data_IF_944972512357
#
_entry.id   IF_944972512357
#
_cell.length_a   1.000
_cell.length_b   1.000
_cell.length_c   1.000
_cell.angle_alpha   90.00
_cell.angle_beta   90.00
_cell.angle_gamma   90.00
#
_symmetry.space_group_name_H-M   'P 1'
#
loop_
_entity.id
_entity.type
_entity.pdbx_description
1 polymer ?
#
# COMPACT_ATOMS: atom_id res chain seq x y z
N UNK A 1 -5.78 -21.22 9.60
CA UNK A 1 -5.28 -22.71 9.51
C UNK A 1 -3.99 -22.70 9.46
N UNK A 2 -2.88 -21.82 8.95
CA UNK A 2 -1.45 -22.26 8.38
C UNK A 2 -1.08 -21.91 9.52
N UNK A 3 -1.18 -21.55 10.84
CA UNK A 3 -1.11 -20.60 11.95
C UNK A 3 -0.95 -22.21 13.09
N UNK A 4 -2.13 -22.87 12.74
CA UNK A 4 -2.43 -24.03 13.65
C UNK A 4 -1.25 -25.24 12.93
N UNK A 5 -0.97 -25.28 12.04
CA UNK A 5 -0.53 -26.34 11.66
C UNK A 5 0.92 -26.39 11.96
N UNK A 6 1.54 -24.66 11.69
CA UNK A 6 2.61 -24.39 11.87
C UNK A 6 3.21 -24.79 13.49
N UNK A 7 2.08 -24.52 14.26
CA UNK A 7 2.30 -25.10 16.05
C UNK A 7 2.30 -26.27 16.01
N UNK A 8 1.41 -27.30 15.38
CA UNK A 8 1.47 -28.42 15.22
C UNK A 8 2.46 -29.35 14.60
N UNK A 9 3.17 -28.52 13.49
CA UNK A 9 4.57 -29.00 12.61
C UNK A 9 5.82 -29.26 13.86
N UNK A 10 5.72 -27.85 14.81
CA UNK A 10 6.86 -27.44 15.93
C UNK A 10 6.50 -28.47 17.02
N UNK A 11 5.61 -29.12 17.84
CA UNK A 11 5.42 -30.25 18.60
C UNK A 11 5.79 -31.29 18.07
N UNK A 12 5.80 -31.34 16.94
CA UNK A 12 6.23 -32.69 16.14
C UNK A 12 7.44 -32.85 16.41
N UNK A 13 8.51 -32.06 16.61
CA UNK A 13 10.04 -31.71 16.18
C UNK A 13 10.24 -31.80 17.33
N UNK A 14 9.36 -31.59 18.85
CA UNK A 14 10.30 -31.43 19.96
C UNK A 14 9.38 -32.05 20.90
N UNK A 15 8.42 -33.18 20.49
CA UNK A 15 8.01 -34.04 21.34
C UNK A 15 8.80 -35.57 21.76
N UNK A 16 9.63 -35.63 22.86
CA UNK A 16 10.49 -36.64 23.61
C UNK A 16 9.78 -38.38 23.25
N UNK A 17 9.52 -38.68 21.74
CA UNK A 17 9.54 -39.85 21.09
C UNK A 17 11.10 -39.76 20.49
N UNK A 18 11.86 -40.69 21.38
CA UNK A 18 13.57 -41.15 21.42
C UNK A 18 13.27 -42.41 20.86
N UNK A 19 12.74 -42.50 19.56
CA UNK A 19 12.71 -43.83 18.53
C UNK A 19 12.75 -44.13 17.10
N UNK A 20 12.94 -43.29 16.32
CA UNK A 20 13.32 -43.31 14.73
C UNK A 20 14.06 -41.84 14.94
N UNK A 21 15.60 -41.85 14.70
CA UNK A 21 16.30 -41.30 14.40
C UNK A 21 16.42 -41.01 12.70
N UNK A 22 15.44 -40.00 12.20
CA UNK A 22 15.53 -40.03 10.83
C UNK A 22 15.29 -38.21 11.00
N UNK A 23 16.14 -37.57 10.36
CA UNK A 23 16.25 -36.27 10.32
C UNK A 23 14.88 -35.97 9.63
N UNK A 24 14.17 -34.68 9.83
CA UNK A 24 13.36 -34.12 9.16
C UNK A 24 13.93 -33.60 7.66
N UNK A 25 13.42 -33.82 6.50
CA UNK A 25 13.95 -33.35 5.40
C UNK A 25 13.55 -32.08 5.52
N UNK A 26 14.05 -30.78 4.77
CA UNK A 26 13.70 -29.16 4.47
C UNK A 26 12.61 -29.39 3.39
N UNK A 27 12.50 -30.68 2.49
CA UNK A 27 10.81 -30.28 1.93
C UNK A 27 10.05 -30.91 2.47
N UNK A 28 9.77 -31.97 3.73
CA UNK A 28 9.12 -32.41 4.83
C UNK A 28 8.57 -31.53 5.60
N UNK A 29 9.61 -30.74 6.12
CA UNK A 29 9.31 -29.29 7.07
C UNK A 29 8.55 -28.08 5.82
N UNK A 30 9.14 -27.96 5.02
CA UNK A 30 8.53 -26.79 3.79
C UNK A 30 6.89 -27.20 3.83
N UNK A 31 7.08 -28.73 3.37
CA UNK A 31 5.27 -28.96 3.04
C UNK A 31 4.30 -28.86 4.72
N UNK A 32 4.64 -29.00 5.46
CA UNK A 32 4.10 -29.01 6.61
C UNK A 32 4.18 -27.83 7.80
N UNK A 33 5.05 -27.41 7.55
CA UNK A 33 4.93 -26.10 8.38
C UNK A 33 5.19 -24.60 7.79
N UNK A 34 5.35 -24.59 6.37
CA UNK A 34 5.50 -23.48 5.65
C UNK A 34 4.40 -23.70 4.56
N UNK A 35 3.22 -25.13 4.76
CA UNK A 35 2.38 -25.19 3.61
C UNK A 35 2.60 -24.92 2.06
N UNK A 36 3.94 -25.45 2.09
CA UNK A 36 4.37 -25.21 0.25
C UNK A 36 4.22 -26.34 -0.74
N UNK A 37 3.51 -25.93 -1.86
CA UNK A 37 3.09 -26.93 -2.93
C UNK A 37 5.01 -27.95 -3.05
N UNK A 38 4.48 -28.80 -3.73
CA UNK A 38 5.72 -29.76 -4.34
C UNK A 38 6.59 -28.89 -5.56
N UNK A 39 5.66 -28.14 -6.23
CA UNK A 39 6.51 -27.31 -7.17
C UNK A 39 7.30 -26.27 -6.67
N UNK A 40 6.78 -25.65 -5.28
CA UNK A 40 7.00 -24.22 -4.79
C UNK A 40 8.46 -24.88 -4.17
N UNK A 41 8.69 -25.55 -3.40
CA UNK A 41 9.99 -26.43 -2.76
C UNK A 41 10.89 -27.00 -3.83
N UNK A 42 10.66 -27.61 -4.80
CA UNK A 42 11.76 -27.76 -5.85
C UNK A 42 11.81 -26.63 -6.64
N UNK A 43 11.47 -25.60 -6.73
CA UNK A 43 12.06 -24.11 -7.00
C UNK A 43 12.82 -23.59 -5.71
N UNK A 44 13.05 -24.03 -4.42
CA UNK A 44 13.27 -23.22 -3.69
C UNK A 44 14.34 -23.92 -3.71
N UNK A 45 14.88 -25.05 -3.84
CA UNK A 45 15.84 -25.96 -3.85
C UNK A 45 16.55 -25.86 -5.44
N UNK A 46 15.80 -25.77 -6.20
CA UNK A 46 16.58 -25.50 -7.32
C UNK A 46 17.65 -23.85 -7.47
N UNK A 47 16.90 -23.22 -6.72
CA UNK A 47 17.50 -21.99 -5.88
C UNK A 47 18.91 -22.08 -5.37
N UNK A 48 18.74 -22.38 -4.04
CA UNK A 48 19.17 -22.57 -3.24
C UNK A 48 19.62 -24.80 -2.27
N UNK A 49 20.64 -25.36 -4.03
CA UNK A 49 20.32 -26.81 -3.03
C UNK A 49 20.94 -27.09 -1.72
N UNK A 50 21.95 -26.00 -0.98
CA UNK A 50 22.31 -26.23 0.06
C UNK A 50 21.13 -26.16 1.32
N UNK A 51 20.18 -25.72 1.01
CA UNK A 51 18.77 -26.34 2.38
C UNK A 51 18.87 -27.49 2.88
N UNK A 52 18.72 -28.65 1.20
CA UNK A 52 18.31 -29.85 1.64
C UNK A 52 19.80 -30.57 2.08
N UNK A 53 20.31 -29.87 2.57
CA UNK A 53 21.70 -30.11 3.23
C UNK A 53 22.17 -30.12 4.76
N UNK A 54 20.57 -29.19 5.28
CA UNK A 54 20.80 -28.26 6.50
C UNK A 54 19.63 -29.12 7.52
N UNK A 55 20.05 -29.56 8.81
CA UNK A 55 19.48 -30.01 9.63
C UNK A 55 18.24 -28.97 9.95
N UNK A 56 17.19 -29.48 9.74
CA UNK A 56 15.85 -28.73 10.00
C UNK A 56 15.88 -28.30 11.77
N UNK A 57 15.90 -29.46 11.80
CA UNK A 57 15.68 -28.88 13.97
C UNK A 57 16.37 -27.75 14.41
N UNK A 58 18.05 -28.13 13.82
CA UNK A 58 18.80 -27.17 14.37
C UNK A 58 19.11 -25.85 13.61
N UNK A 59 18.47 -25.72 12.20
CA UNK A 59 19.14 -24.47 11.76
C UNK A 59 18.41 -23.97 10.83
N UNK A 60 16.63 -24.39 10.32
CA UNK A 60 15.66 -24.47 9.76
C UNK A 60 14.64 -23.87 10.98
N UNK A 61 14.09 -24.71 11.49
CA UNK A 61 13.13 -24.12 12.33
C UNK A 61 13.26 -23.52 13.17
N UNK A 62 14.25 -23.12 14.28
CA UNK A 62 14.37 -21.62 14.63
C UNK A 62 14.83 -20.98 14.26
N UNK A 63 15.14 -20.61 13.02
CA UNK A 63 15.34 -19.32 12.15
C UNK A 63 13.62 -18.79 12.25
N UNK A 64 12.56 -19.86 11.60
CA UNK A 64 11.04 -19.66 11.23
C UNK A 64 10.43 -19.26 12.53
N UNK A 65 10.97 -20.02 14.08
CA UNK A 65 10.55 -19.29 14.88
C UNK A 65 10.56 -17.90 15.21
N UNK A 66 11.80 -17.84 14.90
CA UNK A 66 12.08 -16.47 15.54
C UNK A 66 11.60 -15.51 14.65
N UNK A 67 11.19 -15.83 13.20
CA UNK A 67 11.01 -14.49 12.83
C UNK A 67 9.06 -14.77 12.60
N UNK A 68 8.90 -15.64 13.07
CA UNK A 68 7.15 -15.87 13.49
C UNK A 68 7.05 -15.29 14.90
N UNK A 69 7.72 -15.73 15.97
CA UNK A 69 7.64 -15.46 17.59
C UNK A 69 8.05 -14.00 18.05
N UNK A 70 9.31 -14.10 17.71
CA UNK A 70 10.33 -13.00 18.85
C UNK A 70 10.06 -11.72 17.64
N UNK A 71 9.83 -11.66 15.95
CA UNK A 71 10.18 -10.70 15.63
C UNK A 71 8.68 -10.67 14.34
N UNK A 72 7.54 -11.34 15.19
CA UNK A 72 6.44 -10.98 14.68
C UNK A 72 5.96 -11.07 13.23
N UNK A 73 6.70 -11.99 12.11
CA UNK A 73 6.15 -12.60 10.80
C UNK A 73 5.12 -13.43 10.93
N UNK A 74 4.20 -13.62 10.12
CA UNK A 74 3.34 -14.38 9.88
C UNK A 74 3.78 -15.59 8.70
N UNK A 75 3.21 -16.13 8.93
CA UNK A 75 3.54 -17.62 8.37
C UNK A 75 3.56 -17.56 6.98
N UNK A 76 2.47 -17.38 6.76
CA UNK A 76 2.31 -16.96 5.20
C UNK A 76 3.41 -16.05 4.40
N UNK A 77 3.78 -15.19 5.34
CA UNK A 77 4.88 -14.16 5.00
C UNK A 77 6.16 -14.83 5.20
N UNK A 78 6.48 -15.54 5.76
CA UNK A 78 7.92 -16.48 5.77
C UNK A 78 7.50 -17.15 4.61
N UNK A 79 6.84 -18.16 3.96
CA UNK A 79 6.79 -19.03 3.16
C UNK A 79 6.64 -18.01 2.23
N UNK A 80 6.03 -16.53 1.72
CA UNK A 80 6.13 -15.99 0.42
C UNK A 80 7.83 -15.30 0.14
N UNK A 81 8.66 -15.09 1.73
CA UNK A 81 10.23 -15.06 1.48
C UNK A 81 10.66 -16.23 0.90
N UNK A 82 10.26 -16.69 1.78
CA UNK A 82 11.38 -18.12 1.17
C UNK A 82 11.05 -18.60 -0.39
N UNK A 83 10.29 -18.51 -0.91
CA UNK A 83 9.90 -18.90 -2.22
C UNK A 83 10.37 -17.85 -3.37
N UNK A 84 10.78 -16.36 -2.63
CA UNK A 84 11.24 -15.32 -3.35
C UNK A 84 12.14 -15.51 -3.25
N UNK A 85 13.17 -15.52 -1.70
CA UNK A 85 14.68 -15.62 -1.49
C UNK A 85 15.22 -16.52 -0.23
N UNK A 86 15.24 -17.84 -0.70
CA UNK A 86 15.54 -19.07 0.20
C UNK A 86 16.85 -18.56 0.67
N UNK A 87 17.56 -17.90 0.65
CA UNK A 87 19.09 -17.38 1.15
C UNK A 87 18.59 -16.73 2.36
N UNK A 88 17.45 -16.39 2.34
CA UNK A 88 16.82 -16.32 4.21
C UNK A 88 17.29 -17.26 4.93
N UNK A 89 16.84 -18.40 4.30
CA UNK A 89 16.98 -19.83 5.44
C UNK A 89 18.08 -19.63 5.83
N UNK A 90 19.55 -19.48 4.63
CA UNK A 90 20.39 -19.85 5.21
C UNK A 90 21.86 -19.19 5.99
N UNK A 91 21.31 -17.94 6.39
CA UNK A 91 21.68 -16.70 7.25
C UNK A 91 21.40 -17.23 9.06
N UNK A 92 22.45 -16.69 9.32
CA UNK A 92 22.56 -17.34 11.00
C UNK A 92 21.83 -16.65 11.64
N UNK A 93 21.16 -17.76 12.71
CA UNK A 93 20.17 -16.83 13.95
C UNK A 93 20.76 -15.42 14.35
N UNK A 94 22.40 -15.62 14.91
CA UNK A 94 22.79 -15.37 15.30
C UNK A 94 23.07 -13.31 14.42
N UNK A 95 22.55 -13.95 12.91
CA UNK A 95 23.29 -12.27 12.00
C UNK A 95 21.60 -11.74 11.68
N UNK A 96 20.66 -12.66 11.98
CA UNK A 96 19.01 -12.51 11.87
C UNK A 96 18.77 -11.45 13.14
N UNK A 97 19.62 -12.13 14.65
CA UNK A 97 19.25 -11.19 15.34
C UNK A 97 19.90 -10.00 15.57
N UNK A 98 21.07 -9.62 15.33
CA UNK A 98 22.12 -8.92 14.95
C UNK A 98 21.14 -7.65 14.41
N UNK A 99 20.68 -8.26 13.15
CA UNK A 99 20.07 -7.13 12.27
C UNK A 99 19.09 -6.37 12.64
N UNK A 100 18.12 -7.32 13.30
CA UNK A 100 16.67 -7.44 14.32
C UNK A 100 16.82 -6.26 15.55
N UNK A 101 18.17 -6.43 16.27
CA UNK A 101 18.30 -5.35 16.94
C UNK A 101 18.64 -3.96 16.39
N UNK A 102 19.60 -3.99 15.57
CA UNK A 102 20.07 -2.65 14.86
C UNK A 102 18.58 -1.93 13.73
N UNK A 103 17.82 -2.45 13.29
CA UNK A 103 16.35 -2.38 12.79
C UNK A 103 15.63 -1.43 14.04
N UNK A 104 16.08 -2.45 15.54
CA UNK A 104 15.04 -1.52 16.60
C UNK A 104 15.66 -0.47 17.23
N UNK A 105 17.19 -0.38 16.91
CA UNK A 105 17.48 0.40 18.16
C UNK A 105 18.13 1.49 17.05
N UNK A 106 18.53 1.24 15.84
CA UNK A 106 18.87 2.78 15.14
C UNK A 106 17.82 3.12 14.38
N UNK A 107 16.86 2.23 13.76
CA UNK A 107 16.11 2.60 13.07
C UNK A 107 14.67 2.72 13.69
N UNK A 108 14.40 2.48 14.38
CA UNK A 108 13.23 3.09 15.71
C UNK A 108 12.02 1.77 15.10
N UNK A 109 12.36 0.57 14.43
CA UNK A 109 11.01 -0.55 13.88
C UNK A 109 10.87 -1.31 14.95
N UNK A 110 10.13 -1.25 15.45
CA UNK A 110 9.10 -2.23 16.38
C UNK A 110 9.25 -3.56 16.40
N UNK A 111 10.48 -3.90 17.25
CA UNK A 111 10.66 -5.59 17.33
C UNK A 111 9.25 -6.46 16.91
N UNK A 112 8.49 -6.33 16.97
CA UNK A 112 7.08 -7.31 16.73
C UNK A 112 6.92 -6.74 15.05
N UNK A 113 7.46 -5.97 14.38
CA UNK A 113 7.63 -5.49 12.83
C UNK A 113 8.64 -5.52 12.16
N UNK A 114 9.48 -5.98 12.72
CA UNK A 114 11.38 -6.69 12.36
C UNK A 114 10.64 -7.88 11.16
N UNK A 115 9.99 -9.11 11.83
CA UNK A 115 9.74 -10.16 10.93
C UNK A 115 9.13 -9.57 9.42
N UNK A 116 8.33 -8.33 9.80
CA UNK A 116 7.62 -8.13 8.42
C UNK A 116 9.08 -7.24 7.89
N UNK A 117 9.52 -6.52 8.04
CA UNK A 117 10.41 -5.98 7.06
C UNK A 117 11.62 -6.82 6.36
N UNK A 118 12.08 -7.67 6.92
CA UNK A 118 12.83 -9.02 6.86
C UNK A 118 12.05 -9.82 5.71
N UNK A 119 10.95 -10.09 6.42
CA UNK A 119 10.32 -10.99 5.07
C UNK A 119 9.73 -9.93 3.59
N UNK A 120 9.76 -8.80 3.95
CA UNK A 120 9.20 -7.74 3.07
C UNK A 120 10.40 -7.90 1.51
N UNK A 121 11.95 -7.51 2.34
CA UNK A 121 13.33 -7.65 1.96
C UNK A 121 14.22 -8.37 2.84
N UNK A 122 14.18 -9.87 2.12
CA UNK A 122 15.59 -10.44 3.35
C UNK A 122 16.35 -10.50 3.03
N UNK A 123 17.07 -9.72 1.79
CA UNK A 123 18.62 -8.88 1.61
C UNK A 123 18.73 -8.03 2.92
N UNK A 124 18.13 -7.79 3.09
CA UNK A 124 18.04 -6.93 4.49
C UNK A 124 18.91 -7.53 5.76
N UNK A 125 18.88 -8.93 5.75
CA UNK A 125 19.41 -9.66 7.21
C UNK A 125 20.90 -10.22 6.30
N UNK A 126 21.30 -9.54 5.06
CA UNK A 126 22.59 -10.24 5.02
C UNK A 126 23.44 -8.76 4.60
N UNK A 127 22.88 -7.82 4.27
CA UNK A 127 23.49 -6.61 4.13
C UNK A 127 24.09 -6.27 5.15
N UNK A 128 25.58 -5.27 5.10
CA UNK A 128 26.01 -4.69 5.53
C UNK A 128 25.59 -3.49 6.44
N UNK A 129 25.51 -3.72 7.91
CA UNK A 129 25.41 -2.30 8.80
C UNK A 129 26.08 -1.42 8.15
N UNK A 130 27.00 -1.05 8.73
CA UNK A 130 28.57 0.11 8.16
C UNK A 130 28.83 0.44 7.01
N UNK A 131 28.56 -0.69 5.71
CA UNK A 131 28.60 -0.08 4.81
C UNK A 131 26.91 0.04 3.88
N UNK A 132 26.17 -0.33 4.05
CA UNK A 132 24.53 -0.20 3.38
C UNK A 132 23.62 0.55 4.22
N UNK A 133 23.57 0.05 5.28
CA UNK A 133 21.93 0.63 6.24
C UNK A 133 22.31 1.35 7.04
N UNK A 134 23.16 1.82 8.00
CA UNK A 134 23.40 2.42 8.49
C UNK A 134 23.92 4.11 7.92
N UNK A 135 24.52 4.29 6.73
CA UNK A 135 24.33 5.80 6.10
C UNK A 135 23.63 5.64 5.24
N UNK A 136 22.07 4.97 4.83
CA UNK A 136 21.05 5.23 4.52
C UNK A 136 20.39 5.68 5.63
N UNK A 137 20.16 5.43 6.78
CA UNK A 137 19.47 5.63 7.43
C UNK A 137 20.13 7.14 8.25
N UNK A 138 21.16 7.48 8.27
CA UNK A 138 21.71 8.51 8.42
C UNK A 138 21.50 9.55 7.53
N UNK A 139 21.98 8.95 6.15
CA UNK A 139 21.10 10.25 5.13
C UNK A 139 19.58 10.43 4.99
N UNK A 140 18.71 9.55 5.72
CA UNK A 140 16.82 10.21 6.17
C UNK A 140 16.99 10.99 6.94
N UNK A 141 17.45 10.97 7.91
CA UNK A 141 17.90 11.43 9.26
C UNK A 141 18.68 12.87 9.16
N UNK A 142 20.13 12.94 8.67
CA UNK A 142 20.43 13.89 8.90
C UNK A 142 20.72 14.57 7.60
N UNK A 143 20.39 14.81 6.41
CA UNK A 143 20.30 15.69 5.19
C UNK A 143 18.54 15.07 4.85
N UNK A 144 18.11 15.03 4.89
CA UNK A 144 16.83 14.98 4.58
C UNK A 144 15.80 15.29 5.37
N UNK A 145 16.67 15.49 6.86
CA UNK A 145 15.35 15.65 8.32
C UNK A 145 14.32 14.60 8.73
N UNK A 146 14.28 13.81 8.57
CA UNK A 146 13.80 13.02 8.69
C UNK A 146 13.72 12.61 10.00
N UNK A 147 12.07 12.78 11.39
CA UNK A 147 12.58 12.36 12.46
C UNK A 147 12.56 10.60 12.02
N UNK A 148 13.39 10.19 13.37
CA UNK A 148 13.23 8.48 13.38
C UNK A 148 11.98 7.81 13.47
N UNK A 149 10.61 8.40 14.27
CA UNK A 149 9.76 7.76 13.82
C UNK A 149 9.31 7.88 11.93
N UNK A 150 9.30 8.53 11.49
CA UNK A 150 8.97 8.56 9.93
C UNK A 150 10.02 7.56 9.22
N UNK A 151 11.20 7.66 10.24
CA UNK A 151 12.14 6.58 9.09
C UNK A 151 11.64 4.98 9.56
N UNK A 152 11.16 4.77 10.73
CA UNK A 152 10.29 3.58 11.06
C UNK A 152 9.55 3.39 10.27
N UNK A 153 8.71 3.93 9.96
CA UNK A 153 7.67 3.88 8.72
C UNK A 153 7.69 4.19 7.91
N UNK A 154 8.88 4.16 7.28
CA UNK A 154 9.40 4.55 5.24
C UNK A 154 9.83 2.85 5.42
N UNK A 155 10.88 2.49 6.37
CA UNK A 155 11.27 1.03 6.06
C UNK A 155 10.51 -0.22 6.56
N UNK A 156 9.33 -0.16 7.30
CA UNK A 156 8.07 -0.84 7.40
C UNK A 156 7.57 -0.70 6.56
N UNK A 157 7.38 0.18 5.64
CA UNK A 157 6.59 0.37 4.45
C UNK A 157 7.29 -0.23 3.16
N UNK A 158 8.68 0.27 2.99
CA UNK A 158 9.43 0.30 1.85
C UNK A 158 10.98 -0.32 2.14
N UNK A 159 10.71 -1.72 2.21
CA UNK A 159 12.71 -1.51 3.29
C UNK A 159 14.09 -1.87 2.29
N UNK A 160 13.48 -1.66 1.03
CA UNK A 160 14.22 -1.93 0.18
C UNK A 160 15.15 -0.28 -0.16
N UNK A 161 15.00 0.56 0.67
CA UNK A 161 15.68 1.69 0.85
C UNK A 161 16.14 1.70 1.01
N UNK A 162 17.00 1.05 2.55
CA UNK A 162 17.71 0.76 3.39
C UNK A 162 18.71 -0.21 2.22
N UNK A 163 18.98 -0.62 1.17
CA UNK A 163 19.72 -0.98 0.23
C UNK A 163 20.09 -0.35 -0.78
N UNK A 164 19.56 1.01 -0.88
CA UNK A 164 19.76 1.98 -1.83
C UNK A 164 21.11 2.51 -1.66
N UNK A 165 22.01 3.05 -2.83
CA UNK A 165 23.03 3.91 -2.90
C UNK A 165 22.69 5.27 -2.39
N UNK A 166 23.46 5.63 -1.35
CA UNK A 166 23.45 6.85 -0.85
C UNK A 166 23.61 8.29 -1.86
N UNK A 167 24.84 8.09 -2.75
CA UNK A 167 25.36 9.13 -3.18
C UNK A 167 24.66 8.93 -4.92
N UNK A 168 25.24 8.00 -5.64
CA UNK A 168 23.87 7.67 -6.89
C UNK A 168 22.97 7.93 -6.88
N UNK A 169 22.18 7.38 -5.88
CA UNK A 169 20.05 7.13 -5.88
C UNK A 169 19.04 8.02 -5.12
N UNK A 170 19.93 8.27 -3.80
CA UNK A 170 19.48 8.97 -2.51
C UNK A 170 19.15 10.59 -3.15
N UNK A 171 20.38 10.89 -2.96
CA UNK A 171 21.65 12.33 -2.92
C UNK A 171 21.15 12.73 -4.52
N UNK A 172 20.94 12.19 -5.51
CA UNK A 172 20.67 12.53 -6.44
C UNK A 172 18.82 12.28 -6.85
N UNK A 173 18.00 12.25 -6.42
CA UNK A 173 16.47 12.71 -6.05
C UNK A 173 16.31 13.66 -5.08
N UNK A 174 17.47 13.71 -4.03
CA UNK A 174 17.34 15.12 -3.37
C UNK A 174 17.53 16.55 -4.40
N UNK A 175 18.58 16.34 -5.12
CA UNK A 175 18.96 17.41 -5.90
C UNK A 175 18.27 17.47 -7.12
N UNK A 176 17.15 16.39 -7.91
CA UNK A 176 15.94 16.52 -8.67
C UNK A 176 14.96 17.30 -8.15
N UNK A 177 14.53 16.99 -6.58
CA UNK A 177 13.71 17.87 -6.28
C UNK A 177 13.90 19.43 -5.82
N UNK A 178 15.08 19.15 -5.58
CA UNK A 178 15.61 21.09 -5.12
C UNK A 178 15.81 21.77 -5.98
N UNK A 179 17.04 20.97 -7.21
CA UNK A 179 17.55 21.88 -8.26
C UNK A 179 16.73 21.66 -9.74
N UNK A 180 16.13 20.68 -9.52
CA UNK A 180 15.03 20.87 -11.27
C UNK A 180 13.76 21.25 -10.68
N UNK A 181 13.31 20.52 -10.11
CA UNK A 181 11.82 20.90 -9.72
C UNK A 181 11.59 22.22 -8.30
N UNK A 182 12.82 22.54 -8.43
CA UNK A 182 13.04 24.57 -7.39
C UNK A 182 11.69 23.46 -6.37
N UNK A 183 11.69 22.47 -5.62
CA UNK A 183 11.09 22.51 -4.25
C UNK A 183 12.07 22.61 -3.20
N UNK A 184 11.72 23.72 -2.52
CA UNK A 184 11.89 24.07 -1.12
C UNK A 184 12.52 22.39 -0.21
N UNK A 185 13.58 22.76 0.40
CA UNK A 185 13.73 21.12 1.38
C UNK A 185 12.73 21.22 1.91
N UNK A 186 12.00 22.06 3.05
CA UNK A 186 11.08 21.63 3.73
C UNK A 186 9.87 20.75 2.86
N UNK A 187 9.15 21.30 1.69
CA UNK A 187 8.70 20.47 0.82
C UNK A 187 9.11 19.12 0.78
N UNK A 188 10.38 18.87 -0.20
CA UNK A 188 10.96 17.82 0.21
C UNK A 188 11.02 16.89 0.99
N UNK A 189 11.01 16.84 2.25
CA UNK A 189 10.80 16.39 3.33
C UNK A 189 9.47 16.44 4.01
N UNK A 190 8.47 17.17 3.92
CA UNK A 190 7.09 17.01 4.12
C UNK A 190 6.48 15.80 2.82
N UNK A 191 6.76 15.91 1.83
CA UNK A 191 6.73 14.97 0.70
C UNK A 191 7.12 13.58 0.74
N UNK A 192 8.77 13.56 1.07
CA UNK A 192 9.09 12.17 1.24
C UNK A 192 8.77 11.47 2.70
N UNK A 193 8.27 12.44 3.70
CA UNK A 193 7.75 11.39 5.06
C UNK A 193 6.35 11.31 4.88
N UNK A 194 5.41 11.71 4.35
CA UNK A 194 4.03 11.22 3.79
C UNK A 194 4.01 10.10 2.44
N UNK A 195 4.95 9.86 1.40
CA UNK A 195 5.27 9.11 0.53
C UNK A 195 6.87 8.76 0.33
N UNK A 196 7.46 7.96 1.43
CA UNK A 196 8.47 7.28 1.48
C UNK A 196 8.94 6.81 0.46
N UNK A 197 7.78 5.78 -0.24
CA UNK A 197 7.98 4.91 -1.35
C UNK A 197 8.62 5.90 -2.57
N UNK A 198 8.41 6.87 -2.74
CA UNK A 198 9.04 8.00 -3.94
C UNK A 198 10.68 7.52 -3.89
N UNK A 199 11.27 7.67 -2.80
CA UNK A 199 12.89 7.53 -2.88
C UNK A 199 13.57 5.98 -3.24
N UNK A 200 12.22 5.08 -3.42
CA UNK A 200 12.39 3.67 -4.11
C UNK A 200 12.10 4.04 -5.93
N UNK A 201 11.19 5.41 -6.87
CA UNK A 201 11.23 4.87 -7.60
C UNK A 201 12.57 5.84 -8.69
N UNK A 202 13.14 5.69 -9.71
CA UNK A 202 14.17 6.23 -10.46
C UNK A 202 13.59 7.43 -10.93
N UNK A 203 15.26 8.77 -10.67
CA UNK A 203 14.79 9.89 -11.21
C UNK A 203 14.23 10.19 -12.27
N UNK A 204 14.74 9.22 -13.17
CA UNK A 204 13.65 9.35 -14.64
C UNK A 204 12.20 8.98 -14.47
N UNK A 205 11.96 7.99 -14.00
CA UNK A 205 10.73 7.57 -13.56
C UNK A 205 9.66 8.88 -13.19
N UNK A 206 10.65 9.32 -12.35
CA UNK A 206 9.78 10.84 -11.81
C UNK A 206 9.43 11.66 -12.86
N UNK A 207 10.61 12.39 -13.25
CA UNK A 207 10.92 13.16 -14.24
C UNK A 207 10.30 12.96 -15.19
N UNK A 208 9.71 11.63 -16.24
CA UNK A 208 8.76 10.91 -16.64
C UNK A 208 7.05 12.15 -16.65
N UNK A 209 6.67 11.46 -15.56
CA UNK A 209 5.43 11.68 -15.02
C UNK A 209 5.45 13.79 -14.68
N UNK A 210 6.34 14.20 -14.42
CA UNK A 210 6.47 15.97 -14.58
C UNK A 210 6.51 16.05 -15.76
N UNK A 211 6.88 15.33 -16.68
CA UNK A 211 6.92 15.91 -18.07
C UNK A 211 5.89 15.71 -18.72
N UNK A 212 5.55 14.61 -18.27
CA UNK A 212 4.11 14.33 -18.85
C UNK A 212 2.68 15.25 -18.68
N UNK A 213 2.92 15.54 -17.46
CA UNK A 213 2.21 16.92 -17.05
C UNK A 213 2.16 18.44 -17.62
N UNK A 214 3.90 18.99 -17.75
CA UNK A 214 4.09 19.79 -17.83
C UNK A 214 4.00 20.09 -19.73
N UNK A 215 4.17 19.25 -20.50
CA UNK A 215 4.48 19.37 -21.83
C UNK A 215 3.28 18.38 -22.49
N UNK A 216 2.89 16.80 -22.34
CA UNK A 216 1.86 16.44 -23.14
C UNK A 216 0.48 16.72 -22.38
N UNK A 217 0.46 17.15 -21.74
CA UNK A 217 -0.85 17.70 -20.94
C UNK A 217 -1.15 18.73 -20.75
N UNK A 218 -0.07 19.82 -21.01
CA UNK A 218 0.37 21.31 -21.51
C UNK A 218 -0.24 22.40 -20.55
N UNK A 219 -0.31 21.56 -18.99
CA UNK A 219 -0.35 22.18 -17.84
C UNK A 219 0.86 23.23 -17.58
N UNK A 220 1.65 23.64 -17.93
CA UNK A 220 3.39 24.03 -17.76
C UNK A 220 4.05 23.39 -16.26
N UNK A 221 5.35 23.94 -16.69
CA UNK A 221 6.22 23.30 -15.40
C UNK A 221 5.73 23.22 -14.03
N UNK A 222 5.73 25.15 -13.82
CA UNK A 222 5.17 25.55 -12.26
C UNK A 222 4.02 25.14 -12.31
N UNK A 223 2.92 24.40 -13.10
CA UNK A 223 1.43 24.02 -12.23
C UNK A 223 2.31 22.64 -12.07
N UNK A 224 2.87 21.16 -13.08
CA UNK A 224 3.14 20.46 -12.47
C UNK A 224 3.99 20.27 -11.32
N UNK A 225 4.49 20.84 -11.67
CA UNK A 225 5.25 20.91 -9.70
C UNK A 225 4.69 20.76 -8.78
N UNK A 226 3.27 22.11 -8.65
CA UNK A 226 2.58 22.12 -7.86
C UNK A 226 1.62 20.94 -7.64
N UNK A 227 0.77 20.27 -8.91
CA UNK A 227 0.12 19.19 -8.57
C UNK A 227 1.08 18.19 -7.91
N UNK A 228 2.08 17.66 -8.63
CA UNK A 228 2.80 16.64 -7.76
C UNK A 228 3.46 17.06 -6.12
N UNK A 229 3.48 18.64 -5.85
CA UNK A 229 3.61 18.64 -4.60
C UNK A 229 2.53 18.50 -3.36
N UNK A 230 1.24 18.88 -4.01
CA UNK A 230 0.14 18.43 -3.29
C UNK A 230 -0.13 17.17 -3.08
N UNK A 231 -0.26 16.15 -4.32
CA UNK A 231 -0.59 14.49 -4.04
C UNK A 231 0.72 13.67 -4.86
N UNK A 232 1.92 14.15 -4.17
CA UNK A 232 3.20 13.30 -4.52
C UNK A 232 2.86 11.86 -4.71
N UNK A 233 2.26 11.10 -4.18
CA UNK A 233 1.54 9.61 -4.72
C UNK A 233 1.38 9.36 -6.02
N UNK A 234 1.19 10.67 -7.14
CA UNK A 234 1.34 10.63 -8.66
C UNK A 234 2.34 9.77 -9.21
N UNK A 235 3.28 10.39 -8.87
CA UNK A 235 4.65 9.66 -9.13
C UNK A 235 4.72 7.71 -8.86
N UNK A 236 4.29 8.08 -7.80
CA UNK A 236 4.07 6.11 -8.05
C UNK A 236 2.98 5.46 -8.92
N UNK A 237 2.15 6.09 -10.04
CA UNK A 237 1.61 5.13 -10.71
C UNK A 237 1.66 5.55 -12.06
N UNK A 238 1.27 4.29 -12.49
CA UNK A 238 1.56 4.28 -13.88
C UNK A 238 0.61 5.63 -14.94
N UNK A 239 1.41 6.29 -15.39
CA UNK A 239 0.83 7.16 -16.63
C UNK A 239 0.10 6.10 -17.76
N UNK A 240 0.09 4.82 -18.41
CA UNK A 240 -0.82 4.21 -19.10
C UNK A 240 -2.13 3.40 -18.28
N UNK A 241 -1.64 3.29 -16.75
CA UNK A 241 -2.98 2.35 -16.40
C UNK A 241 -3.28 3.21 -15.52
N UNK A 242 -3.14 3.82 -14.97
CA UNK A 242 -4.01 4.97 -13.99
C UNK A 242 -3.97 6.69 -14.82
N UNK A 243 -3.18 7.18 -14.97
CA UNK A 243 -3.29 8.52 -15.06
C UNK A 243 -4.06 8.84 -16.25
N UNK A 244 -3.74 8.50 -17.32
CA UNK A 244 -4.06 8.63 -18.62
C UNK A 244 -5.42 8.26 -18.73
N UNK A 245 -6.23 6.57 -18.36
CA UNK A 245 -7.21 6.22 -17.81
C UNK A 245 -8.35 7.40 -16.98
N UNK A 246 -7.80 8.15 -16.70
CA UNK A 246 -8.65 8.74 -15.71
C UNK A 246 -8.72 10.05 -16.28
N UNK A 247 -7.23 10.92 -16.56
CA UNK A 247 -7.91 12.00 -17.39
C UNK A 247 -8.73 11.65 -19.22
N UNK A 248 -8.42 10.73 -19.94
CA UNK A 248 -10.18 10.15 -20.65
C UNK A 248 -10.85 10.27 -20.66
N UNK A 249 -11.35 9.66 -19.21
CA UNK A 249 -12.53 9.63 -18.71
C UNK A 249 -13.36 11.06 -18.20
N UNK A 250 -12.34 11.59 -17.93
CA UNK A 250 -13.10 12.89 -17.34
C UNK A 250 -13.15 13.77 -18.31
N UNK A 251 -12.47 13.85 -19.59
CA UNK A 251 -12.11 14.76 -20.54
C UNK A 251 -13.35 14.20 -21.34
N UNK A 252 -13.31 12.69 -21.46
CA UNK A 252 -14.10 12.45 -23.12
C UNK A 252 -15.56 11.60 -22.37
N UNK A 253 -15.72 10.62 -21.65
CA UNK A 253 -16.70 9.80 -21.17
C UNK A 253 -17.68 11.13 -20.11
N UNK A 254 -17.02 12.50 -19.70
CA UNK A 254 -17.75 13.04 -18.58
C UNK A 254 -18.03 14.31 -19.52
N UNK A 255 -17.38 14.45 -21.14
CA UNK A 255 -17.72 15.64 -21.46
C UNK A 255 -17.22 16.68 -20.95
N UNK A 256 -16.39 16.43 -19.88
CA UNK A 256 -15.64 18.18 -19.86
C UNK A 256 -14.95 18.58 -20.49
N UNK A 257 -14.25 18.06 -21.66
CA UNK A 257 -13.40 18.25 -21.99
C UNK A 257 -11.81 18.12 -21.65
N UNK A 258 -11.07 18.71 -22.49
CA UNK A 258 -9.61 18.20 -21.55
C UNK A 258 -9.15 19.74 -20.12
N UNK A 259 -9.99 20.67 -20.90
CA UNK A 259 -9.63 21.89 -20.08
C UNK A 259 -10.06 21.16 -18.68
N UNK A 260 -11.64 21.09 -18.54
CA UNK A 260 -12.04 20.67 -17.35
C UNK A 260 -11.49 19.46 -16.60
N UNK A 261 -10.77 18.55 -17.17
CA UNK A 261 -10.21 17.40 -17.01
C UNK A 261 -9.30 18.14 -16.26
N UNK A 262 -8.44 18.51 -16.53
CA UNK A 262 -7.48 19.73 -16.26
C UNK A 262 -7.62 20.41 -14.62
N UNK A 263 -8.65 20.50 -14.71
CA UNK A 263 -9.00 21.47 -13.58
C UNK A 263 -9.70 20.63 -12.21
N UNK A 264 -10.25 19.54 -12.71
CA UNK A 264 -10.14 18.55 -11.79
C UNK A 264 -9.25 18.01 -11.15
N UNK A 265 -8.04 17.53 -12.11
CA UNK A 265 -7.22 16.78 -11.25
C UNK A 265 -5.84 18.01 -10.83
N UNK A 266 -6.24 19.18 -11.05
CA UNK A 266 -5.04 20.02 -10.80
C UNK A 266 -5.86 20.56 -9.03
N UNK A 267 -7.53 20.86 -9.09
CA UNK A 267 -8.17 20.75 -7.74
C UNK A 267 -8.13 19.75 -6.83
N UNK A 268 -7.79 18.65 -7.09
CA UNK A 268 -7.97 17.27 -6.61
C UNK A 268 -7.01 16.03 -6.75
N UNK A 269 -5.70 16.27 -7.39
CA UNK A 269 -5.28 15.22 -7.68
C UNK A 269 -4.81 14.19 -6.96
N UNK A 270 -5.23 13.91 -6.21
CA UNK A 270 -5.73 13.02 -5.11
C UNK A 270 -6.36 11.88 -6.26
N UNK A 271 -7.30 12.51 -7.03
CA UNK A 271 -8.51 11.32 -7.27
C UNK A 271 -7.55 10.44 -8.73
N UNK A 272 -6.57 10.47 -8.90
CA UNK A 272 -5.25 10.28 -10.11
C UNK A 272 -5.10 8.55 -8.81
N UNK A 273 -5.14 8.52 -7.75
CA UNK A 273 -4.55 7.62 -7.14
C UNK A 273 -6.03 6.57 -6.81
N UNK A 274 -7.22 6.59 -7.19
CA UNK A 274 -8.19 5.99 -7.06
C UNK A 274 -8.22 5.49 -7.77
N UNK A 275 -8.80 3.86 -7.87
CA UNK A 275 -8.89 3.66 -8.88
C UNK A 275 -9.81 4.03 -9.77
N UNK A 276 -9.79 3.75 -11.31
CA UNK A 276 -10.75 4.26 -12.14
C UNK A 276 -11.97 3.56 -12.25
N UNK A 277 -11.85 2.68 -12.45
CA UNK A 277 -13.22 1.34 -12.61
C UNK A 277 -13.87 0.76 -10.52
N UNK A 278 -13.39 0.95 -10.15
CA UNK A 278 -13.91 0.44 -9.04
C UNK A 278 -14.08 1.86 -7.80
N UNK A 279 -13.76 2.53 -8.33
CA UNK A 279 -14.23 3.89 -7.09
C UNK A 279 -14.60 4.98 -7.87
N UNK A 280 -13.65 5.81 -8.88
CA UNK A 280 -13.98 7.16 -9.65
C UNK A 280 -15.14 6.88 -10.56
N UNK A 281 -15.13 6.01 -10.88
CA UNK A 281 -16.49 5.98 -12.59
C UNK A 281 -17.97 5.47 -11.74
N UNK A 282 -17.75 4.21 -10.44
CA UNK A 282 -19.00 4.14 -10.18
C UNK A 282 -19.75 5.43 -9.28
N UNK A 283 -18.81 6.16 -8.64
CA UNK A 283 -18.84 7.25 -7.76
C UNK A 283 -19.55 8.23 -8.77
N UNK A 284 -18.56 8.86 -9.36
CA UNK A 284 -19.21 9.81 -10.20
C UNK A 284 -20.90 9.34 -10.76
N UNK A 285 -20.77 8.37 -11.75
CA UNK A 285 -22.08 7.79 -12.09
C UNK A 285 -22.90 8.10 -10.84
N UNK A 286 -23.11 7.03 -10.10
CA UNK A 286 -24.20 7.43 -9.18
C UNK A 286 -24.43 8.76 -8.85
N UNK A 287 -23.40 9.90 -8.36
CA UNK A 287 -23.97 11.54 -8.00
C UNK A 287 -24.51 12.05 -9.27
N UNK A 288 -24.04 11.56 -10.43
CA UNK A 288 -24.80 12.50 -11.50
C UNK A 288 -26.12 11.99 -12.15
N UNK A 289 -26.55 10.54 -11.84
CA UNK A 289 -27.39 9.47 -12.81
C UNK A 289 -28.34 9.85 -11.69
N UNK A 290 -28.03 9.34 -10.06
CA UNK A 290 -29.32 9.02 -9.11
C UNK A 290 -29.14 10.36 -7.91
N UNK A 291 -28.12 10.69 -7.43
CA UNK A 291 -28.76 12.15 -6.51
C UNK A 291 -28.85 13.58 -7.43
N UNK A 292 -28.31 14.09 -8.27
CA UNK A 292 -28.81 14.90 -8.94
C UNK A 292 -28.63 15.02 -10.17
N UNK A 293 -30.08 15.24 -10.95
CA UNK A 293 -30.70 15.10 -12.49
C UNK A 293 -29.57 16.57 -13.05
N UNK A 294 -29.15 17.27 -12.06
CA UNK A 294 -28.49 18.65 -12.41
C UNK A 294 -27.15 18.78 -11.75
N UNK A 295 -26.73 17.83 -11.11
CA UNK A 295 -25.25 17.47 -10.58
C UNK A 295 -24.53 18.08 -11.38
N UNK A 296 -23.48 19.32 -11.23
CA UNK A 296 -22.48 19.21 -11.83
C UNK A 296 -21.15 18.50 -11.65
N UNK A 297 -21.03 17.60 -12.86
CA UNK A 297 -20.17 16.76 -12.64
C UNK A 297 -18.85 16.87 -12.21
N UNK A 298 -18.29 18.33 -12.32
CA UNK A 298 -16.85 18.83 -11.81
C UNK A 298 -17.23 18.51 -10.53
N UNK A 299 -18.26 18.73 -9.54
CA UNK A 299 -18.85 18.84 -8.28
C UNK A 299 -18.72 17.37 -7.59
N UNK A 300 -19.50 16.38 -8.57
CA UNK A 300 -19.39 14.96 -8.61
C UNK A 300 -17.90 14.60 -8.05
N UNK A 301 -17.05 14.77 -9.09
CA UNK A 301 -15.52 14.45 -9.36
C UNK A 301 -14.84 14.73 -7.74
N UNK A 302 -15.37 16.05 -7.15
CA UNK A 302 -14.80 16.34 -6.30
C UNK A 302 -15.19 15.05 -4.49
N UNK A 303 -16.29 14.35 -4.83
CA UNK A 303 -16.42 14.12 -4.15
C UNK A 303 -16.43 12.21 -4.03
N UNK A 304 -15.31 12.24 -4.94
CA UNK A 304 -14.84 10.47 -5.36
C UNK A 304 -13.98 10.31 -4.38
N UNK A 305 -13.38 10.92 -3.05
CA UNK A 305 -12.44 10.57 -2.00
C UNK A 305 -13.54 9.93 -0.50
N UNK A 306 -14.81 10.16 -1.00
CA UNK A 306 -15.87 9.70 -0.02
C UNK A 306 -16.33 7.97 -0.50
N UNK A 307 -16.52 7.28 0.34
CA UNK A 307 -16.80 6.10 0.40
C UNK A 307 -18.27 6.03 -0.57
N UNK A 308 -18.37 5.14 -1.77
CA UNK A 308 -19.95 5.61 -2.46
C UNK A 308 -20.74 4.74 -1.56
N UNK A 309 -20.52 3.61 -1.56
CA UNK A 309 -21.18 2.51 -0.37
C UNK A 309 -21.12 2.83 1.27
N UNK A 310 -20.47 3.37 1.72
CA UNK A 310 -19.73 3.63 2.97
C UNK A 310 -21.10 5.21 3.37
N UNK A 311 -20.88 5.93 2.42
CA UNK A 311 -21.66 7.15 2.58
C UNK A 311 -22.37 7.55 1.74
N UNK A 312 -21.85 7.49 0.81
CA UNK A 312 -22.77 8.71 -0.40
C UNK A 312 -24.24 7.48 -0.50
N UNK A 313 -24.30 6.69 -0.85
CA UNK A 313 -25.71 5.74 -1.10
C UNK A 313 -26.27 5.29 0.33
N UNK A 314 -25.93 5.49 1.20
CA UNK A 314 -26.95 5.57 2.57
C UNK A 314 -27.34 6.88 2.75
N UNK A 315 -26.90 7.60 2.54
CA UNK A 315 -27.30 8.78 3.01
C UNK A 315 -28.61 9.61 1.64
N UNK A 316 -28.28 9.38 0.36
CA UNK A 316 -29.02 9.56 -0.78
C UNK A 316 -30.30 9.13 -0.42
N UNK A 317 -30.03 7.22 -0.25
CA UNK A 317 -31.43 6.49 0.57
C UNK A 317 -32.30 7.12 1.44
N UNK A 318 -31.55 7.60 3.01
CA UNK A 318 -31.90 8.21 3.75
C UNK A 318 -32.76 9.46 3.26
N UNK A 319 -32.02 10.41 2.75
CA UNK A 319 -33.01 11.67 2.32
C UNK A 319 -34.33 11.58 1.59
N UNK A 320 -33.73 10.36 0.07
CA UNK A 320 -34.87 10.45 -0.50
C UNK A 320 -36.36 9.94 0.75
N UNK A 321 -35.65 8.57 1.43
CA UNK A 321 -36.97 7.71 2.02
C UNK A 321 -37.63 8.87 3.13
N UNK A 322 -36.61 9.65 3.59
CA UNK A 322 -37.44 11.29 4.28
C UNK A 322 -38.30 12.71 3.47
N UNK A 323 -38.20 11.87 2.15
CA UNK A 323 -39.03 13.26 1.36
C UNK A 323 -38.06 14.35 1.15
N UNK A 324 -36.86 14.24 1.72
CA UNK A 324 -36.17 15.28 1.93
C UNK A 324 -34.93 16.41 0.40
N UNK A 325 -35.09 15.58 -0.47
CA UNK A 325 -34.38 15.66 -2.15
C UNK A 325 -34.85 16.89 -2.79
N UNK A 326 -36.17 17.35 -2.56
CA UNK A 326 -36.60 18.39 -2.93
C UNK A 326 -36.16 19.85 -1.72
N UNK A 327 -35.50 20.04 -1.09
CA UNK A 327 -35.03 20.83 0.06
C UNK A 327 -33.68 21.86 -0.86
N UNK A 328 -34.23 22.94 -0.60
CA UNK A 328 -33.14 23.74 -1.85
C UNK A 328 -31.83 23.65 -0.65
N UNK A 329 -31.77 23.88 0.47
CA UNK A 329 -30.25 23.63 1.13
C UNK A 329 -29.59 22.35 0.89
N UNK A 330 -30.06 20.67 0.32
CA UNK A 330 -29.64 19.77 -0.19
C UNK A 330 -29.56 19.38 -1.73
N UNK A 331 -29.18 20.42 -2.80
CA UNK A 331 -29.28 20.45 -4.07
C UNK A 331 -28.22 20.29 -3.97
N UNK A 332 -26.90 20.32 -2.99
CA UNK A 332 -25.48 20.36 -3.49
C UNK A 332 -25.12 18.91 -3.05
N UNK A 333 -24.40 17.78 -3.23
CA UNK A 333 -24.05 17.43 -2.71
C UNK A 333 -23.12 17.24 -2.20
N UNK A 334 -22.07 17.98 -2.03
CA UNK A 334 -20.91 18.20 -1.06
C UNK A 334 -21.69 18.32 0.14
N UNK A 335 -22.48 19.52 0.34
CA UNK A 335 -23.38 19.72 1.99
C UNK A 335 -23.53 18.14 2.39
N UNK A 336 -24.60 17.53 1.17
CA UNK A 336 -24.82 15.71 2.48
C UNK A 336 -23.70 14.77 2.23
N UNK A 337 -22.32 15.19 1.35
CA UNK A 337 -21.26 14.46 1.41
C UNK A 337 -20.57 14.37 2.35
N UNK A 338 -20.52 15.82 2.47
CA UNK A 338 -18.99 16.36 3.40
C UNK A 338 -19.34 16.53 5.10
N UNK A 339 -20.96 16.75 5.14
CA UNK A 339 -21.55 16.60 6.65
C UNK A 339 -20.97 15.63 7.33
N UNK A 340 -20.08 15.52 8.90
CA UNK A 340 -20.21 14.79 9.49
C UNK A 340 -21.40 13.75 9.91
N UNK A 341 -20.92 12.59 10.47
CA UNK A 341 -22.62 11.60 10.62
C UNK A 341 -23.21 12.40 11.65
N UNK A 342 -22.45 12.86 12.70
CA UNK A 342 -23.69 13.47 13.76
C UNK A 342 -24.19 14.52 13.29
N UNK A 343 -23.80 15.29 12.34
CA UNK A 343 -25.21 16.72 12.06
C UNK A 343 -25.98 15.60 11.23
N UNK A 344 -25.47 14.69 9.78
CA UNK A 344 -26.47 14.19 9.26
C UNK A 344 -27.50 13.79 9.91
N UNK A 345 -27.67 13.04 11.12
CA UNK A 345 -28.43 12.08 11.82
C UNK A 345 -29.32 13.32 12.37
N UNK A 346 -28.87 14.12 12.91
CA UNK A 346 -29.38 15.48 13.81
C UNK A 346 -30.31 16.43 12.57
N UNK A 347 -29.99 16.37 11.27
CA UNK A 347 -30.83 16.80 10.26
C UNK A 347 -31.65 15.85 9.54
N UNK A 348 -31.75 14.79 9.63
CA UNK A 348 -32.83 13.91 9.18
C UNK A 348 -33.57 13.44 10.05
N UNK A 349 -33.32 12.98 11.39
CA UNK A 349 -33.88 12.69 12.74
C UNK A 349 -33.44 11.16 12.79
N UNK A 350 -32.63 10.51 11.71
CA UNK A 350 -32.02 9.12 11.73
C UNK A 350 -31.10 8.08 12.93
N UNK A 351 -31.46 7.47 13.44
CA UNK A 351 -30.39 6.96 14.69
C UNK A 351 -29.39 6.58 14.08
N UNK A 352 -28.16 6.16 14.75
CA UNK A 352 -26.76 5.64 14.55
C UNK A 352 -27.25 4.23 14.12
N UNK A 353 -27.99 3.43 14.66
CA UNK A 353 -28.58 2.03 14.30
C UNK A 353 -29.27 1.93 12.55
N UNK A 354 -29.74 3.03 12.76
CA UNK A 354 -30.87 3.23 11.64
C UNK A 354 -29.70 3.61 10.22
N UNK A 355 -28.69 4.05 10.62
CA UNK A 355 -27.82 4.94 9.40
C UNK A 355 -27.18 3.29 9.30
N UNK A 356 -26.52 2.70 10.58
CA UNK A 356 -25.65 1.44 9.95
C UNK A 356 -26.03 0.63 9.20
N UNK A 357 -27.23 0.13 9.77
CA UNK A 357 -28.31 -0.80 8.59
C UNK A 357 -28.05 -0.46 7.21
N UNK A 358 -28.63 0.64 6.78
CA UNK A 358 -28.61 1.51 5.71
C UNK A 358 -26.91 1.72 4.86
N UNK A 359 -26.40 1.20 5.86
CA UNK A 359 -24.89 1.27 4.99
C UNK A 359 -24.52 -0.32 5.05
N UNK A 360 -24.98 -0.77 5.87
CA UNK A 360 -24.62 -3.02 5.54
C UNK A 360 -25.19 -3.12 4.46
N UNK A 361 -26.42 -3.03 4.35
CA UNK A 361 -27.30 -2.75 3.41
C UNK A 361 -27.11 -2.33 1.75
N UNK A 362 -25.91 -0.95 1.73
CA UNK A 362 -25.19 -0.75 0.30
C UNK A 362 -24.46 -1.15 0.06
N UNK A 363 -23.57 -2.08 1.24
CA UNK A 363 -22.57 -3.28 0.94
C UNK A 363 -22.85 -4.47 0.80
N UNK A 364 -23.49 -4.25 1.11
CA UNK A 364 -24.03 -6.31 0.78
C UNK A 364 -24.79 -6.45 -1.18
N UNK A 365 -25.70 -5.29 -1.26
CA UNK A 365 -26.08 -4.97 -2.72
C UNK A 365 -24.44 -5.28 -3.55
N UNK A 366 -23.64 -4.94 -3.19
CA UNK A 366 -22.04 -4.75 -4.15
C UNK A 366 -21.64 -6.14 -3.75
N UNK A 367 -21.73 -6.71 -3.10
CA UNK A 367 -21.06 -8.39 -3.09
C UNK A 367 -22.31 -9.11 -3.56
N UNK A 368 -23.37 -9.00 -3.92
CA UNK A 368 -24.43 -9.68 -4.87
C UNK A 368 -23.87 -9.05 -6.43
N UNK A 369 -24.06 -8.04 -6.56
CA UNK A 369 -23.56 -7.81 -8.35
C UNK A 369 -22.17 -8.73 -8.70
N UNK A 370 -21.22 -8.28 -7.73
CA UNK A 370 -19.56 -8.19 -8.02
C UNK A 370 -19.71 -10.01 -8.32
N UNK A 371 -20.56 -10.69 -7.64
CA UNK A 371 -20.85 -12.03 -8.07
C UNK A 371 -21.59 -12.83 -9.41
N UNK A 372 -22.51 -11.47 -9.63
CA UNK A 372 -23.02 -11.81 -11.11
C UNK A 372 -22.37 -11.97 -11.91
N UNK A 373 -21.15 -11.03 -12.11
CA UNK A 373 -20.60 -10.64 -13.53
C UNK A 373 -18.84 -11.48 -13.52
N UNK A 374 -18.68 -11.93 -12.20
CA UNK A 374 -17.73 -13.31 -12.21
C UNK A 374 -18.27 -14.92 -12.84
N UNK A 375 -19.78 -15.14 -12.66
CA UNK A 375 -20.49 -16.10 -13.56
C UNK A 375 -20.63 -16.00 -14.53
N UNK A 376 -20.56 -14.61 -15.25
CA UNK A 376 -20.91 -14.23 -16.72
C UNK A 376 -19.60 -14.79 -18.07
N UNK A 377 -18.50 -14.77 -17.37
CA UNK A 377 -16.89 -14.51 -17.66
C UNK A 377 -16.24 -15.88 -17.61
N UNK A 378 -17.83 -16.89 -17.52
CA UNK A 378 -17.10 -18.34 -17.52
C UNK A 378 -17.31 -18.67 -19.22
#
# INVERSE_FOLDING_TARGET
MEQARFVRAQSSLTGDDASTSGSVSFESYARSALAMSDADVEKVLAHTPKLAGYDVASAIAPKVDHLCQELGADVARVKRAVQREPRLLTVSLARLESTACWLTDECGVKRGDVGTVLCKQPSVAWASVEANLRPTVRFLVDELGMSPTVVARAVKRRPSILLMNVDDNLRSKKRYFTDRLGLGEETVRAVLEKHPEILALSVDSVAKTVEFFARDLGIGGDRAVRLVAKAPAVLSLSLERNIVPTIDFLAVELDLGMEGAIKCIETRPQLLAYSLERNVRPTVKYLVDEFFPACDVFDAVQLVTYSLKGRIVPRVRILRRKGMMSEQSLHKPSYVVCMRDDQFQRLTGVTPEEYAVEVTRAKDEDAKDGMTETAGAR
#
